data_IF_577544244879
#
_entry.id   IF_577544244879
#
_cell.length_a   1.000
_cell.length_b   1.000
_cell.length_c   1.000
_cell.angle_alpha   90.00
_cell.angle_beta   90.00
_cell.angle_gamma   90.00
#
_symmetry.space_group_name_H-M   'P 1'
#
loop_
_entity.id
_entity.type
_entity.pdbx_description
1 polymer ?
#
# COMPACT_ATOMS: atom_id res chain seq x y z
N UNK A 1 -11.87 10.58 10.48
CA UNK A 1 -11.23 11.30 9.46
C UNK A 1 -12.11 12.78 9.31
N UNK A 2 -11.30 14.18 9.11
CA UNK A 2 -11.64 15.31 8.99
C UNK A 2 -13.00 15.31 7.44
N UNK A 3 -14.03 15.67 8.25
CA UNK A 3 -15.10 15.74 7.38
C UNK A 3 -14.48 16.91 6.24
N UNK A 4 -14.88 16.36 4.75
CA UNK A 4 -14.45 16.57 3.17
C UNK A 4 -15.40 17.73 2.80
N UNK A 5 -15.52 19.03 3.54
CA UNK A 5 -16.26 19.88 2.81
C UNK A 5 -15.76 20.45 1.83
N UNK A 6 -17.43 20.45 0.84
CA UNK A 6 -17.06 20.09 -0.70
C UNK A 6 -16.84 21.42 -1.48
N UNK A 7 -16.92 22.52 -0.43
CA UNK A 7 -16.24 23.52 -0.36
C UNK A 7 -14.74 23.70 -0.63
N UNK A 8 -13.91 23.67 0.31
CA UNK A 8 -12.61 23.14 0.98
C UNK A 8 -12.36 22.47 -0.39
N UNK A 9 -12.38 21.32 -0.54
CA UNK A 9 -12.24 20.04 -1.81
C UNK A 9 -11.73 21.05 -3.35
N UNK A 10 -13.37 21.66 -3.40
CA UNK A 10 -13.35 22.30 -4.61
C UNK A 10 -12.55 23.37 -5.01
N UNK A 11 -12.09 24.49 -3.73
CA UNK A 11 -11.09 25.32 -3.93
C UNK A 11 -10.01 24.94 -3.72
N UNK A 12 -9.57 23.80 -2.95
CA UNK A 12 -8.00 23.29 -2.97
C UNK A 12 -8.02 22.53 -4.86
N UNK A 13 -8.75 22.04 -5.25
CA UNK A 13 -8.22 21.54 -6.65
C UNK A 13 -8.19 22.77 -7.52
N UNK A 14 -8.99 23.74 -7.49
CA UNK A 14 -9.20 24.98 -8.17
C UNK A 14 -7.42 25.80 -7.96
N UNK A 15 -7.06 25.96 -6.77
CA UNK A 15 -5.68 26.17 -5.99
C UNK A 15 -4.84 25.31 -6.84
N UNK A 16 -4.49 24.23 -6.71
CA UNK A 16 -3.67 22.96 -7.19
C UNK A 16 -3.55 23.57 -8.74
N UNK A 17 -4.24 23.69 -9.31
CA UNK A 17 -4.23 23.88 -10.59
C UNK A 17 -3.96 24.88 -11.75
N UNK A 18 -4.27 26.27 -10.36
CA UNK A 18 -3.74 27.45 -10.85
C UNK A 18 -2.52 27.61 -10.65
N UNK A 19 -1.67 27.20 -9.19
CA UNK A 19 -0.52 27.28 -9.04
C UNK A 19 0.47 26.18 -10.10
N UNK A 20 0.08 25.13 -10.42
CA UNK A 20 0.87 24.19 -11.24
C UNK A 20 1.11 24.99 -12.54
N UNK A 21 -0.17 25.65 -12.90
CA UNK A 21 0.05 26.11 -14.67
C UNK A 21 1.40 27.51 -14.34
N UNK A 22 0.88 27.97 -13.66
CA UNK A 22 1.64 29.53 -13.26
C UNK A 22 3.67 28.95 -12.72
N UNK A 23 3.27 28.10 -11.87
CA UNK A 23 4.71 27.32 -12.12
C UNK A 23 5.67 27.39 -13.63
N UNK A 24 4.78 26.85 -14.03
CA UNK A 24 4.91 26.55 -15.77
C UNK A 24 5.30 27.45 -16.47
N UNK A 25 4.51 28.62 -16.50
CA UNK A 25 3.98 29.39 -17.60
C UNK A 25 4.52 30.80 -17.25
N UNK A 26 4.86 30.95 -15.59
CA UNK A 26 4.87 32.61 -15.46
C UNK A 26 5.71 32.72 -14.72
N UNK A 27 6.48 31.53 -14.21
CA UNK A 27 7.76 31.69 -12.77
C UNK A 27 8.94 31.30 -12.98
N UNK A 28 9.33 31.88 -14.11
CA UNK A 28 11.00 31.94 -14.85
C UNK A 28 12.01 31.16 -14.32
N UNK A 29 12.36 30.89 -12.72
CA UNK A 29 13.37 30.58 -11.75
C UNK A 29 13.79 29.15 -12.34
N UNK A 30 14.86 29.51 -12.41
CA UNK A 30 15.51 27.41 -12.77
C UNK A 30 15.46 26.72 -11.76
N UNK A 31 14.74 27.50 -10.18
CA UNK A 31 15.28 26.97 -9.60
C UNK A 31 14.03 26.01 -8.87
N UNK A 32 12.59 26.21 -9.75
CA UNK A 32 11.28 26.13 -9.97
C UNK A 32 11.39 25.04 -11.11
N UNK A 33 12.06 24.36 -11.93
CA UNK A 33 11.81 23.70 -12.85
C UNK A 33 11.49 22.12 -12.58
N UNK A 34 12.48 21.94 -11.23
CA UNK A 34 12.10 20.49 -11.37
C UNK A 34 10.88 20.23 -10.32
N UNK A 35 9.94 21.27 -10.12
CA UNK A 35 8.77 20.98 -8.81
C UNK A 35 7.42 20.73 -9.21
N UNK A 36 7.25 20.03 -8.54
CA UNK A 36 5.64 19.18 -8.76
C UNK A 36 4.88 19.47 -7.78
N UNK A 37 3.66 19.90 -8.29
CA UNK A 37 2.71 20.12 -6.59
C UNK A 37 1.76 19.29 -6.59
N UNK A 38 2.17 18.05 -5.57
CA UNK A 38 1.32 16.56 -5.63
C UNK A 38 0.26 16.87 -4.89
N UNK A 39 -0.72 17.41 -3.84
CA UNK A 39 -1.89 18.11 -3.51
C UNK A 39 -1.61 19.00 -2.98
N UNK A 40 -3.11 19.73 -2.34
CA UNK A 40 -3.46 21.09 -1.62
C UNK A 40 -4.60 20.85 -0.66
N UNK A 41 -4.13 20.88 0.54
CA UNK A 41 -5.46 20.79 1.61
C UNK A 41 -5.82 22.16 2.16
N UNK A 42 -6.80 22.45 2.25
CA UNK A 42 -7.77 23.85 2.80
C UNK A 42 -8.23 24.14 3.74
N UNK A 43 -7.89 24.47 4.63
CA UNK A 43 -8.53 24.43 6.08
C UNK A 43 -10.23 24.68 5.93
N UNK A 44 -10.76 24.02 6.75
CA UNK A 44 -12.36 24.54 6.97
C UNK A 44 -13.21 25.44 6.73
N UNK A 45 -12.51 26.67 7.25
CA UNK A 45 -12.67 28.18 7.21
C UNK A 45 -11.73 28.84 6.02
N UNK A 46 -11.26 28.26 5.08
CA UNK A 46 -11.49 28.65 3.52
C UNK A 46 -10.05 29.89 3.83
N UNK A 47 -9.44 30.21 5.51
CA UNK A 47 -8.02 31.11 5.59
C UNK A 47 -6.51 30.68 5.16
N UNK A 48 -6.36 29.03 5.05
CA UNK A 48 -4.98 28.71 4.98
C UNK A 48 -5.40 27.67 3.58
N UNK A 49 -4.63 27.60 3.08
CA UNK A 49 -3.95 26.39 1.94
C UNK A 49 -2.62 26.05 2.12
N UNK A 50 -2.84 24.76 2.74
CA UNK A 50 -1.27 24.19 3.04
C UNK A 50 -0.88 23.04 1.09
N UNK A 51 0.03 23.65 0.36
CA UNK A 51 0.49 23.47 -0.96
C UNK A 51 1.47 22.04 -0.88
N UNK A 52 1.43 20.65 -0.82
CA UNK A 52 2.32 20.16 -0.80
C UNK A 52 3.04 19.78 -1.95
N UNK A 53 4.49 19.77 -2.23
CA UNK A 53 5.10 19.96 -3.08
C UNK A 53 6.84 19.02 -3.47
N UNK A 54 6.54 18.47 -4.19
CA UNK A 54 8.07 17.40 -4.05
C UNK A 54 8.94 17.84 -5.72
N UNK A 55 10.03 17.87 -5.68
CA UNK A 55 11.41 18.11 -6.48
C UNK A 55 11.94 16.85 -6.82
N UNK A 56 12.04 16.76 -8.44
CA UNK A 56 13.09 15.77 -8.87
C UNK A 56 14.78 15.67 -8.54
N UNK A 57 15.28 15.49 -7.80
CA UNK A 57 16.38 15.83 -7.28
C UNK A 57 17.47 14.99 -8.03
N UNK A 58 18.78 15.16 -7.94
CA UNK A 58 19.79 14.17 -8.44
C UNK A 58 21.06 14.20 -7.27
N UNK A 59 21.42 13.10 -6.64
CA UNK A 59 22.03 12.34 -5.87
C UNK A 59 23.35 13.64 -5.12
N UNK A 60 23.24 13.34 -3.85
CA UNK A 60 24.19 14.18 -2.98
C UNK A 60 24.00 15.44 -3.47
N UNK A 61 23.29 16.02 -4.00
CA UNK A 61 22.92 17.78 -3.86
C UNK A 61 21.37 18.11 -3.67
N UNK A 62 20.47 17.27 -3.16
CA UNK A 62 19.20 17.16 -2.88
C UNK A 62 18.70 18.18 -2.01
N UNK A 63 19.34 18.46 -0.55
CA UNK A 63 19.04 19.15 0.63
C UNK A 63 19.31 20.74 0.11
N UNK A 64 20.64 21.21 -0.36
CA UNK A 64 20.71 22.16 -1.16
C UNK A 64 20.12 22.84 -2.33
N UNK A 65 19.40 22.00 -2.66
CA UNK A 65 18.52 22.44 -4.03
C UNK A 65 16.92 22.86 -3.42
N UNK A 66 16.38 21.94 -2.65
CA UNK A 66 15.41 21.99 -2.05
C UNK A 66 14.85 23.13 -1.29
N UNK A 67 16.62 23.63 -0.35
CA UNK A 67 16.35 24.96 0.52
C UNK A 67 16.65 26.02 -0.46
N UNK A 68 17.58 25.88 -1.71
CA UNK A 68 16.77 27.18 -2.69
C UNK A 68 15.25 26.68 -3.28
N UNK A 69 14.96 25.63 -3.54
CA UNK A 69 13.09 25.63 -4.22
C UNK A 69 12.08 26.30 -3.21
N UNK A 70 12.56 26.25 -2.06
CA UNK A 70 11.49 26.76 -0.72
C UNK A 70 11.87 28.24 -0.86
N UNK A 71 12.97 28.56 -0.86
CA UNK A 71 13.21 29.83 -0.73
C UNK A 71 12.90 31.03 -2.08
N UNK A 72 13.23 29.87 -3.80
CA UNK A 72 12.00 30.84 -4.49
C UNK A 72 10.40 30.68 -4.07
N UNK A 73 10.10 29.64 -4.16
CA UNK A 73 8.24 29.59 -3.91
C UNK A 73 8.03 30.77 -2.58
N UNK A 74 8.59 30.92 -2.00
CA UNK A 74 8.23 31.79 -0.68
C UNK A 74 8.44 32.88 -1.12
N UNK A 75 9.52 33.61 -1.85
CA UNK A 75 9.79 34.67 -2.90
C UNK A 75 8.75 34.95 -3.53
N UNK A 76 7.89 33.11 -4.20
CA UNK A 76 6.80 33.65 -5.41
C UNK A 76 5.35 33.75 -5.13
N UNK A 77 5.19 33.07 -3.23
CA UNK A 77 4.14 32.93 -2.82
C UNK A 77 3.47 34.68 -2.80
N UNK A 78 3.98 35.87 -2.78
CA UNK A 78 2.83 36.27 -3.24
C UNK A 78 2.05 37.06 -4.44
N UNK A 79 2.92 37.21 -5.33
CA UNK A 79 2.54 36.96 -6.98
C UNK A 79 1.53 35.48 -7.01
N UNK A 80 1.73 34.30 -6.73
CA UNK A 80 1.28 33.18 -6.68
C UNK A 80 -0.32 33.35 -5.97
N UNK A 81 -0.54 33.76 -4.98
CA UNK A 81 -1.40 34.28 -4.28
C UNK A 81 -2.42 35.47 -5.07
N UNK A 82 -1.78 35.94 -5.60
CA UNK A 82 -2.99 37.07 -6.44
C UNK A 82 -2.77 36.47 -7.70
N UNK A 83 -2.32 35.68 -8.48
CA UNK A 83 -2.71 35.18 -9.45
C UNK A 83 -3.88 33.81 -8.89
N UNK A 84 -3.87 33.26 -8.16
CA UNK A 84 -4.67 32.12 -7.78
C UNK A 84 -6.24 32.84 -7.30
N UNK A 85 -5.89 34.44 -6.90
CA UNK A 85 -6.86 34.82 -6.52
C UNK A 85 -8.10 35.62 -7.61
N UNK A 86 -7.17 35.97 -8.91
CA UNK A 86 -7.64 36.45 -9.78
C UNK A 86 -8.22 35.32 -11.02
N UNK A 87 -7.43 33.89 -11.11
CA UNK A 87 -7.85 33.04 -11.85
C UNK A 87 -8.93 32.50 -11.16
N UNK A 88 -9.17 31.73 -10.05
CA UNK A 88 -9.96 31.54 -9.26
C UNK A 88 -11.31 31.88 -9.02
N UNK A 89 -11.05 33.26 -9.22
CA UNK A 89 -12.37 34.74 -8.65
C UNK A 89 -12.72 34.55 -7.10
N UNK A 90 -11.56 33.66 -6.56
CA UNK A 90 -11.82 34.07 -5.12
C UNK A 90 -12.03 35.69 -4.10
N UNK A 91 -13.16 36.21 -3.79
CA UNK A 91 -13.61 37.15 -2.88
C UNK A 91 -12.22 37.10 -1.84
N UNK A 92 -12.16 35.90 -0.64
CA UNK A 92 -10.93 35.72 -0.23
C UNK A 92 -9.96 34.77 -0.73
N UNK A 93 -8.86 35.12 -0.64
CA UNK A 93 -7.71 34.05 -1.10
C UNK A 93 -7.11 33.75 0.07
N UNK A 94 -6.68 32.38 0.47
CA UNK A 94 -6.34 31.70 1.28
C UNK A 94 -5.18 32.42 1.35
N UNK A 95 -3.98 31.98 2.33
CA UNK A 95 -2.74 32.13 2.68
C UNK A 95 -1.98 30.76 1.92
N UNK A 96 -1.03 31.05 1.06
CA UNK A 96 -0.47 29.49 1.12
C UNK A 96 0.62 29.45 1.35
N UNK A 97 0.50 28.04 2.34
CA UNK A 97 1.91 27.59 2.87
C UNK A 97 2.45 26.13 2.17
N UNK A 98 3.37 26.49 1.61
CA UNK A 98 4.20 25.79 0.65
C UNK A 98 4.79 24.35 1.88
N UNK A 99 4.87 23.03 1.93
CA UNK A 99 5.32 21.90 2.32
C UNK A 99 5.98 21.29 1.73
N UNK A 100 7.33 20.85 1.85
CA UNK A 100 7.93 19.68 1.04
C UNK A 100 7.20 18.56 1.23
N UNK A 101 7.36 18.24 0.12
CA UNK A 101 6.42 16.78 0.45
C UNK A 101 7.78 15.74 0.38
N UNK A 102 8.07 15.08 1.93
CA UNK A 102 8.72 13.74 1.66
C UNK A 102 8.29 12.61 1.04
N UNK A 103 7.72 12.36 -0.27
CA UNK A 103 8.04 11.08 -0.70
C UNK A 103 9.33 10.04 -0.97
N UNK A 104 9.31 9.50 0.35
CA UNK A 104 10.13 8.46 0.19
C UNK A 104 10.39 7.71 -0.98
N UNK A 105 11.61 7.31 -1.06
CA UNK A 105 12.12 6.90 -2.36
C UNK A 105 11.60 5.21 -1.73
N UNK A 106 10.01 4.87 -1.64
CA UNK A 106 9.78 2.97 -1.89
C UNK A 106 10.55 2.31 -2.75
N UNK A 107 11.00 2.70 -4.05
CA UNK A 107 11.82 2.28 -4.57
C UNK A 107 12.79 1.12 -4.19
N UNK A 108 13.20 2.07 -2.90
CA UNK A 108 14.72 1.13 -1.91
C UNK A 108 14.50 0.05 -1.39
N UNK A 109 12.94 0.49 -0.53
CA UNK A 109 12.39 -0.33 0.00
C UNK A 109 11.74 -2.07 -0.41
N UNK A 110 11.25 -1.37 -1.93
CA UNK A 110 11.60 -2.62 -2.46
C UNK A 110 12.24 -3.25 -3.37
N UNK A 111 13.41 -2.40 -3.80
CA UNK A 111 15.06 -3.14 -4.05
C UNK A 111 15.33 -3.76 -3.05
N UNK A 112 15.35 -3.57 -1.73
CA UNK A 112 15.81 -4.31 -0.65
C UNK A 112 15.31 -5.39 -0.44
N UNK A 113 13.72 -5.85 -0.57
CA UNK A 113 12.97 -7.02 -0.62
C UNK A 113 13.23 -8.09 -1.86
N UNK A 114 13.48 -7.18 -2.93
CA UNK A 114 14.03 -7.57 -4.18
C UNK A 114 15.43 -8.53 -4.27
N UNK A 115 16.01 -7.96 -3.64
CA UNK A 115 17.85 -8.24 -3.37
C UNK A 115 17.62 -9.22 -2.45
N UNK A 116 17.31 -8.91 -1.03
CA UNK A 116 17.03 -9.89 0.00
C UNK A 116 15.84 -11.64 -0.86
N UNK A 117 14.95 -11.25 -1.48
CA UNK A 117 14.24 -12.48 -1.93
C UNK A 117 15.68 -13.21 -2.61
N UNK A 118 15.92 -12.58 -4.03
CA UNK A 118 17.25 -13.64 -5.04
C UNK A 118 17.40 -13.76 -4.14
N UNK A 119 18.65 -13.28 -2.96
CA UNK A 119 19.67 -14.16 -2.65
C UNK A 119 18.89 -15.37 -1.26
N UNK A 120 17.71 -15.43 -1.01
CA UNK A 120 17.20 -16.40 -1.06
C UNK A 120 17.13 -17.64 -1.81
N UNK A 121 16.44 -17.33 -2.87
CA UNK A 121 16.53 -18.05 -4.14
C UNK A 121 18.21 -18.84 -4.57
N UNK A 122 18.94 -17.64 -4.61
CA UNK A 122 20.46 -18.68 -4.94
C UNK A 122 20.56 -19.45 -3.83
N UNK A 123 20.56 -19.15 -2.72
CA UNK A 123 20.96 -20.08 -1.41
C UNK A 123 20.52 -21.43 -1.28
N UNK A 124 19.15 -21.16 -1.59
CA UNK A 124 17.85 -22.32 -1.79
C UNK A 124 18.28 -23.27 -2.95
N UNK A 125 18.44 -22.55 -3.98
CA UNK A 125 18.96 -23.61 -5.30
C UNK A 125 20.03 -24.01 -5.13
N UNK A 126 21.30 -23.54 -4.59
CA UNK A 126 22.83 -24.19 -3.93
C UNK A 126 22.26 -24.78 -2.99
N UNK A 127 21.51 -25.05 -2.36
CA UNK A 127 21.08 -26.51 -1.51
C UNK A 127 20.20 -27.11 -2.20
N UNK A 128 19.39 -26.99 -2.58
CA UNK A 128 19.08 -28.25 -4.00
C UNK A 128 20.36 -28.77 -4.92
N UNK A 129 20.80 -27.85 -5.10
CA UNK A 129 21.95 -28.81 -6.32
C UNK A 129 23.04 -29.89 -5.18
N UNK A 130 22.90 -29.60 -3.90
CA UNK A 130 24.01 -30.54 -3.46
C UNK A 130 22.97 -31.42 -2.58
N UNK A 131 22.19 -31.49 -2.70
CA UNK A 131 20.61 -32.17 -1.57
C UNK A 131 20.47 -33.76 -2.45
N UNK A 132 21.07 -34.64 -1.72
CA UNK A 132 20.50 -36.27 -2.01
C UNK A 132 19.56 -36.30 -1.40
N UNK A 133 18.57 -37.09 -2.63
CA UNK A 133 17.21 -37.63 -2.27
C UNK A 133 17.05 -38.89 -0.76
N UNK A 134 16.23 -37.98 -0.18
CA UNK A 134 16.23 -38.70 1.27
C UNK A 134 15.78 -40.40 1.24
N UNK A 135 15.53 -41.04 0.39
CA UNK A 135 15.19 -42.56 0.22
C UNK A 135 15.83 -42.82 -0.77
N UNK A 136 16.06 -44.41 -0.82
CA UNK A 136 16.78 -44.90 -1.94
C UNK A 136 15.78 -45.34 -3.10
N UNK A 137 16.90 -45.50 -3.77
CA UNK A 137 16.62 -45.38 -5.57
C UNK A 137 15.35 -46.24 -5.90
N UNK A 138 14.86 -47.09 -5.59
CA UNK A 138 13.55 -48.03 -5.84
C UNK A 138 12.47 -47.40 -4.45
N UNK A 139 11.77 -47.46 -4.17
CA UNK A 139 10.94 -47.14 -3.14
C UNK A 139 9.57 -48.16 -2.48
N UNK A 140 9.94 -48.85 -3.97
CA UNK A 140 8.71 -50.52 -3.80
C UNK A 140 9.35 -51.44 -2.80
N UNK A 141 8.30 -52.26 -2.74
CA UNK A 141 8.60 -53.68 -2.28
C UNK A 141 8.42 -54.49 -3.26
N UNK A 142 9.94 -55.29 -4.15
CA UNK A 142 10.22 -56.38 -4.89
C UNK A 142 9.12 -57.93 -4.49
N UNK A 143 8.87 -58.79 -5.12
CA UNK A 143 8.37 -60.26 -5.25
C UNK A 143 9.37 -60.81 -4.94
N UNK A 144 10.70 -60.67 -5.20
CA UNK A 144 11.68 -61.73 -5.27
C UNK A 144 12.43 -61.29 -3.81
N UNK A 145 12.65 -60.99 -2.72
CA UNK A 145 12.96 -61.03 -1.52
C UNK A 145 12.25 -62.67 -0.51
N UNK A 146 13.33 -63.36 -0.17
CA UNK A 146 12.55 -64.47 0.28
C UNK A 146 12.14 -64.21 1.92
N UNK A 147 10.73 -64.59 1.61
CA UNK A 147 9.90 -64.30 2.80
C UNK A 147 10.79 -64.86 3.96
N UNK A 148 10.87 -64.38 4.82
CA UNK A 148 11.62 -64.58 6.14
C UNK A 148 10.50 -64.89 6.81
N UNK A 149 10.34 -66.38 7.59
CA UNK A 149 9.54 -67.39 7.97
C UNK A 149 9.56 -67.24 9.62
N UNK A 150 9.68 -65.46 10.51
CA UNK A 150 9.57 -66.01 12.01
C UNK A 150 7.95 -65.66 12.35
N UNK A 151 7.60 -67.16 12.53
CA UNK A 151 5.99 -67.33 12.79
C UNK A 151 6.16 -67.44 14.34
N UNK A 152 5.46 -65.73 15.10
CA UNK A 152 4.81 -65.76 15.77
C UNK A 152 3.60 -66.34 15.58
N UNK A 153 3.18 -67.39 16.66
CA UNK A 153 1.53 -68.26 16.15
C UNK A 153 0.62 -66.87 17.59
N UNK A 154 -0.51 -66.87 17.32
CA UNK A 154 -1.81 -66.16 17.41
C UNK A 154 -2.69 -67.07 17.44
N UNK A 155 -3.23 -67.19 18.38
CA UNK A 155 -4.28 -68.95 18.36
C UNK A 155 -6.15 -68.50 18.01
N UNK A 156 -6.61 -69.61 17.40
CA UNK A 156 -8.16 -69.60 17.34
C UNK A 156 -8.81 -69.62 18.55
N UNK A 157 -9.28 -68.42 19.03
CA UNK A 157 -10.29 -68.66 20.16
C UNK A 157 -11.37 -67.49 19.67
N UNK A 158 -12.76 -67.74 18.59
CA UNK A 158 -13.78 -67.28 18.30
C UNK A 158 -14.71 -66.96 19.32
N UNK A 159 -14.76 -65.36 19.24
CA UNK A 159 -16.04 -64.60 19.44
C UNK A 159 -16.52 -63.05 18.52
N UNK A 160 -17.54 -63.13 18.49
CA UNK A 160 -18.80 -63.94 18.33
C UNK A 160 -20.09 -63.01 17.21
N UNK A 161 -21.57 -63.53 17.23
CA UNK A 161 -22.69 -62.98 16.71
C UNK A 161 -22.24 -61.74 17.20
N UNK A 162 -22.33 -60.20 16.46
CA UNK A 162 -23.15 -59.10 16.86
C UNK A 162 -23.33 -58.11 15.28
N UNK A 163 -24.49 -57.94 15.11
CA UNK A 163 -25.42 -57.82 14.12
C UNK A 163 -25.23 -55.83 13.89
N UNK A 164 -24.83 -55.77 12.82
CA UNK A 164 -24.69 -53.92 12.48
C UNK A 164 -25.40 -53.31 11.05
N UNK A 165 -26.62 -52.90 11.11
CA UNK A 165 -26.67 -52.63 9.85
C UNK A 165 -26.98 -50.88 10.27
N UNK A 166 -26.75 -50.37 8.62
CA UNK A 166 -27.04 -49.02 8.28
C UNK A 166 -26.15 -48.89 6.89
N UNK A 167 -26.43 -48.40 5.74
CA UNK A 167 -27.14 -47.50 5.00
C UNK A 167 -27.28 -46.56 5.91
N UNK A 168 -26.92 -45.46 5.25
CA UNK A 168 -27.72 -44.92 3.73
C UNK A 168 -26.26 -43.57 3.25
N UNK A 169 -25.88 -43.81 1.34
CA UNK A 169 -26.17 -42.67 0.75
C UNK A 169 -26.11 -41.67 0.82
N UNK A 170 -26.55 -40.89 -0.11
CA UNK A 170 -25.63 -38.91 -0.48
C UNK A 170 -24.72 -38.63 -1.29
N UNK A 171 -24.62 -38.67 -2.74
CA UNK A 171 -24.80 -37.59 -3.83
C UNK A 171 -24.90 -36.10 -2.98
N UNK A 172 -24.11 -35.14 -3.84
CA UNK A 172 -23.40 -34.98 -5.05
C UNK A 172 -22.40 -33.57 -4.91
N UNK A 173 -22.11 -32.54 -5.98
CA UNK A 173 -22.53 -32.60 -7.19
C UNK A 173 -21.46 -31.22 -7.87
N UNK A 174 -20.88 -30.88 -8.93
CA UNK A 174 -20.58 -30.13 -9.87
C UNK A 174 -20.74 -28.66 -9.23
N UNK A 175 -20.47 -27.69 -9.29
CA UNK A 175 -20.83 -26.01 -8.80
C UNK A 175 -19.33 -25.13 -9.80
N UNK A 176 -19.99 -24.88 -11.61
CA UNK A 176 -19.02 -24.08 -11.99
C UNK A 176 -20.36 -22.66 -11.63
N UNK A 177 -19.63 -21.28 -11.43
CA UNK A 177 -20.49 -20.15 -11.95
C UNK A 177 -19.16 -19.17 -12.08
N UNK A 178 -19.39 -18.43 -13.69
CA UNK A 178 -18.94 -17.58 -13.58
C UNK A 178 -20.38 -16.60 -13.15
N UNK A 179 -20.51 -15.31 -13.25
CA UNK A 179 -21.00 -14.25 -13.69
C UNK A 179 -20.46 -12.44 -13.51
N UNK A 180 -20.81 -11.78 -13.93
CA UNK A 180 -20.77 -10.42 -14.01
C UNK A 180 -20.84 -9.12 -13.29
N UNK A 181 -20.64 -7.75 -13.03
CA UNK A 181 -20.96 -6.92 -12.85
C UNK A 181 -21.65 -6.54 -11.40
N UNK A 182 -22.09 -5.37 -11.05
CA UNK A 182 -22.76 -4.91 -9.58
C UNK A 182 -22.38 -3.67 -9.00
N UNK A 183 -22.54 -2.52 -9.04
CA UNK A 183 -22.56 -1.45 -8.92
C UNK A 183 -23.57 -0.95 -7.58
N UNK A 184 -22.87 0.17 -6.42
CA UNK A 184 -23.99 1.05 -5.86
C UNK A 184 -23.96 0.82 -4.27
N UNK A 185 -23.20 1.41 -3.73
CA UNK A 185 -23.23 2.73 -2.65
C UNK A 185 -24.00 2.01 -1.39
N UNK A 186 -24.09 2.95 -0.55
CA UNK A 186 -24.63 2.86 0.85
C UNK A 186 -23.17 2.36 2.35
N UNK A 187 -22.84 3.21 3.12
CA UNK A 187 -23.24 4.06 3.89
C UNK A 187 -23.50 3.12 5.11
N UNK A 188 -22.90 3.10 6.44
CA UNK A 188 -22.98 3.38 7.80
C UNK A 188 -21.97 4.14 8.58
N UNK A 189 -22.28 5.36 9.19
CA UNK A 189 -23.00 5.75 10.46
C UNK A 189 -22.76 4.83 11.54
N UNK A 190 -22.84 5.96 13.02
CA UNK A 190 -22.87 5.68 14.33
C UNK A 190 -21.66 4.34 14.48
N UNK A 191 -21.06 4.54 15.84
CA UNK A 191 -21.18 5.97 16.86
C UNK A 191 -20.48 5.52 17.72
N UNK A 192 -20.19 6.44 18.72
CA UNK A 192 -19.28 6.26 20.05
C UNK A 192 -18.15 5.68 20.56
N UNK A 193 -17.44 5.96 21.66
CA UNK A 193 -17.71 7.17 22.57
C UNK A 193 -16.50 7.36 23.46
N UNK A 194 -16.11 8.39 24.20
CA UNK A 194 -15.16 8.70 25.59
C UNK A 194 -13.99 8.61 25.24
N UNK A 195 -12.85 8.87 25.92
CA UNK A 195 -12.89 9.68 27.60
C UNK A 195 -11.59 9.99 27.52
N UNK A 196 -11.40 11.09 28.64
CA UNK A 196 -11.15 12.53 28.40
C UNK A 196 -9.62 11.79 29.51
N UNK A 197 -8.56 12.76 29.05
CA UNK A 197 -7.38 13.05 30.03
C UNK A 197 -6.18 14.44 29.64
N UNK A 198 -6.61 15.49 30.49
CA UNK A 198 -5.95 16.64 30.85
C UNK A 198 -4.37 16.02 30.96
N UNK A 199 -4.13 17.29 31.04
CA UNK A 199 -2.35 16.61 30.70
C UNK A 199 -0.98 18.25 31.35
N UNK A 200 -1.73 18.91 31.77
CA UNK A 200 -1.04 20.33 31.89
C UNK A 200 -0.10 21.08 31.21
N UNK A 201 -0.10 22.26 31.31
CA UNK A 201 1.21 23.32 31.08
C UNK A 201 2.04 23.42 32.41
N UNK A 202 3.51 23.72 32.49
CA UNK A 202 4.35 24.85 33.01
C UNK A 202 4.89 25.15 31.89
#
# INVERSE_FOLDING_TARGET
>A
MAGSNPRAARIAALIQRVIASSIERELHDKRLLNITITEVRVTNDLQIAKVYWTQYGHEGREQGERKRAQQALDQAKGHLRTLVGHKAGLRLTPQLQFVFDEVPGEAHEIEDILALARKRDEDLARARANAQYAGDADPYKHDDEPADDASDGFDDDGFGDDDGFDDYDETDETGETDDETGDETANNSDADDADDADGGRA
#
